data_IF_986014658803
#
_entry.id   IF_986014658803
#
_cell.length_a   1.000
_cell.length_b   1.000
_cell.length_c   1.000
_cell.angle_alpha   90.00
_cell.angle_beta   90.00
_cell.angle_gamma   90.00
#
_symmetry.space_group_name_H-M   'P 1'
#
loop_
_entity.id
_entity.type
_entity.pdbx_description
1 polymer ?
#
# COMPACT_ATOMS: atom_id res chain seq x y z
N UNK A 1 15.15 -5.94 -21.28
CA UNK A 1 14.25 -4.62 -20.32
C UNK A 1 13.13 -4.83 -20.93
N UNK A 2 12.28 -4.30 -19.28
CA UNK A 2 10.92 -4.75 -19.44
C UNK A 2 10.04 -3.18 -19.58
N UNK A 3 8.88 -3.18 -19.61
CA UNK A 3 7.70 -1.88 -19.55
C UNK A 3 7.59 -1.37 -18.49
N UNK A 4 8.06 0.04 -18.34
CA UNK A 4 7.70 1.08 -17.36
C UNK A 4 6.09 0.56 -17.15
N UNK A 5 6.20 0.30 -15.67
CA UNK A 5 4.45 0.67 -14.87
C UNK A 5 3.79 1.28 -15.16
N UNK A 6 4.27 2.62 -15.10
CA UNK A 6 3.32 3.79 -15.49
C UNK A 6 2.65 4.02 -16.40
N UNK A 7 2.95 3.24 -17.75
CA UNK A 7 2.60 3.02 -18.74
C UNK A 7 0.72 2.30 -18.70
N UNK A 8 0.87 1.55 -17.56
CA UNK A 8 -0.38 0.53 -17.52
C UNK A 8 -1.08 1.53 -16.56
N UNK A 9 -0.35 2.89 -16.12
CA UNK A 9 -1.44 3.34 -15.07
C UNK A 9 -2.68 4.40 -15.44
N UNK A 10 -3.91 4.57 -15.46
CA UNK A 10 -4.68 5.36 -16.44
C UNK A 10 -4.78 6.66 -15.57
N UNK A 11 -4.57 6.40 -14.21
CA UNK A 11 -4.44 7.64 -13.07
C UNK A 11 -3.18 8.72 -13.43
N UNK A 12 -2.38 8.20 -14.37
CA UNK A 12 -1.56 9.00 -13.60
C UNK A 12 -1.25 9.16 -15.67
N UNK A 13 -2.54 9.72 -16.83
CA UNK A 13 -2.32 10.05 -17.69
C UNK A 13 -2.08 9.53 -19.18
N UNK A 14 -1.49 7.98 -18.56
CA UNK A 14 -0.86 6.96 -19.86
C UNK A 14 -2.12 5.75 -20.43
N UNK A 15 -2.53 5.64 -21.38
CA UNK A 15 -3.49 4.73 -21.90
C UNK A 15 -3.12 3.46 -22.13
N UNK A 16 -3.52 2.18 -21.09
CA UNK A 16 -3.39 1.07 -21.37
C UNK A 16 -3.77 0.50 -22.48
N UNK A 17 -4.98 1.11 -23.43
CA UNK A 17 -5.07 0.15 -24.54
C UNK A 17 -4.24 -0.03 -25.36
N UNK A 18 -2.94 1.38 -25.82
CA UNK A 18 -1.97 1.07 -26.44
C UNK A 18 -1.06 -0.17 -26.11
N UNK A 19 -1.17 -0.50 -24.92
CA UNK A 19 -0.53 -1.81 -24.85
C UNK A 19 -1.08 -2.77 -25.50
N UNK A 20 -2.31 -2.69 -24.88
CA UNK A 20 -2.98 -4.00 -25.42
C UNK A 20 -3.21 -4.21 -26.44
N UNK A 21 -3.06 -3.20 -27.30
CA UNK A 21 -3.36 -3.32 -29.18
C UNK A 21 -1.88 -3.47 -29.70
N UNK A 22 -0.57 -3.46 -28.69
CA UNK A 22 0.98 -3.70 -28.95
C UNK A 22 0.77 -5.38 -29.15
N UNK A 23 0.25 -5.92 -27.98
CA UNK A 23 -0.04 -7.61 -27.47
C UNK A 23 -0.56 -8.03 -28.58
N UNK A 24 -1.91 -7.34 -28.76
CA UNK A 24 -2.45 -7.95 -30.51
C UNK A 24 -1.85 -8.16 -31.47
N UNK A 25 -0.87 -6.73 -31.88
CA UNK A 25 -0.07 -6.57 -33.11
C UNK A 25 1.01 -8.12 -32.98
N UNK A 26 1.25 -7.78 -31.46
CA UNK A 26 2.21 -8.83 -31.66
C UNK A 26 1.35 -10.95 -31.06
N UNK A 27 0.70 -10.87 -31.48
CA UNK A 27 -0.42 -12.04 -31.27
C UNK A 27 0.02 -13.03 -30.21
N UNK A 28 0.00 -12.12 -29.38
CA UNK A 28 0.10 -12.22 -27.90
C UNK A 28 -1.11 -11.91 -27.18
N UNK A 29 -0.92 -12.71 -25.71
CA UNK A 29 -2.26 -12.69 -24.94
C UNK A 29 -2.41 -11.25 -24.03
N UNK A 30 -3.62 -10.47 -24.26
CA UNK A 30 -3.98 -9.37 -24.16
C UNK A 30 -4.19 -9.65 -23.19
N UNK A 31 -4.61 -10.56 -22.29
CA UNK A 31 -5.22 -10.56 -20.74
C UNK A 31 -4.23 -9.97 -19.88
N UNK A 32 -2.72 -10.68 -20.10
CA UNK A 32 -2.02 -10.28 -19.30
C UNK A 32 -1.58 -8.84 -19.34
N UNK A 33 -2.26 -7.53 -19.65
CA UNK A 33 -1.89 -6.13 -19.73
C UNK A 33 -3.00 -6.21 -18.16
N UNK A 34 -4.41 -6.96 -18.51
CA UNK A 34 -4.95 -6.72 -17.03
C UNK A 34 -4.89 -7.18 -15.79
N UNK A 35 -3.86 -8.34 -15.61
CA UNK A 35 -3.29 -8.97 -14.64
C UNK A 35 -2.34 -8.27 -14.10
N UNK A 36 -1.74 -7.34 -15.23
CA UNK A 36 -0.45 -6.49 -14.60
C UNK A 36 -1.21 -5.31 -13.84
N UNK A 37 -2.34 -4.78 -14.60
CA UNK A 37 -2.73 -3.36 -13.93
C UNK A 37 -4.04 -4.23 -12.20
N UNK A 38 -4.06 -5.16 -12.26
CA UNK A 38 -4.58 -6.09 -11.62
C UNK A 38 -4.08 -5.92 -10.42
N UNK A 39 -2.27 -6.50 -10.33
CA UNK A 39 -1.34 -6.37 -9.75
C UNK A 39 -0.93 -5.56 -8.79
N UNK A 40 -0.71 -4.41 -10.12
CA UNK A 40 -0.04 -2.73 -9.51
C UNK A 40 -1.26 -2.11 -8.20
N UNK A 41 -2.37 -2.42 -8.83
CA UNK A 41 -3.69 -2.24 -7.74
C UNK A 41 -3.47 -2.44 -6.74
N UNK A 42 -3.35 -4.19 -6.62
CA UNK A 42 -3.47 -4.73 -5.14
C UNK A 42 -1.99 -4.27 -4.65
N UNK A 43 -1.44 -4.24 -5.08
CA UNK A 43 0.45 -4.10 -4.20
C UNK A 43 0.40 -2.57 -3.86
N UNK A 44 -0.51 -1.41 -4.78
CA UNK A 44 -0.24 -0.40 -4.11
C UNK A 44 -1.49 -0.04 -2.45
N UNK A 45 -2.46 -0.85 -2.83
CA UNK A 45 -3.25 -1.16 -1.73
C UNK A 45 -2.51 -1.21 -0.81
N UNK A 46 -1.65 -2.62 -0.47
CA UNK A 46 -1.07 -2.95 0.33
C UNK A 46 0.17 -2.46 0.81
N UNK A 47 0.66 -1.69 -0.12
CA UNK A 47 2.55 -1.16 0.10
C UNK A 47 1.89 0.24 1.49
N UNK A 48 0.30 0.85 0.75
CA UNK A 48 -0.53 2.24 1.52
C UNK A 48 -0.55 1.10 3.07
N UNK A 49 -1.38 0.22 3.19
CA UNK A 49 -1.50 -0.16 4.19
C UNK A 49 -0.23 -0.79 5.39
N UNK A 50 0.91 -0.86 4.69
CA UNK A 50 2.23 -1.11 5.12
C UNK A 50 2.68 -0.15 5.67
N UNK A 51 2.55 1.36 5.06
CA UNK A 51 3.12 2.80 5.54
C UNK A 51 1.97 2.96 6.56
N UNK A 52 0.78 2.71 6.77
CA UNK A 52 0.08 3.34 8.12
C UNK A 52 0.84 2.63 9.06
N UNK A 53 0.89 1.04 8.80
CA UNK A 53 1.47 0.31 10.19
C UNK A 53 2.83 0.48 10.59
N UNK A 54 3.66 1.25 9.53
CA UNK A 54 4.96 1.42 10.19
C UNK A 54 4.94 2.97 10.90
N UNK A 55 3.94 3.92 10.19
CA UNK A 55 3.47 4.87 11.47
C UNK A 55 3.21 4.99 12.64
N UNK A 56 2.31 3.87 12.41
CA UNK A 56 1.76 3.52 14.12
C UNK A 56 2.47 2.63 15.02
N UNK A 57 3.78 1.65 14.37
CA UNK A 57 4.41 1.00 15.17
C UNK A 57 5.62 2.41 15.45
N UNK A 58 6.26 3.51 14.83
CA UNK A 58 6.94 4.24 14.85
C UNK A 58 6.41 5.56 15.95
N UNK A 59 4.52 5.44 16.28
CA UNK A 59 4.02 6.25 17.13
C UNK A 59 3.84 5.78 18.62
N UNK A 60 3.63 4.37 18.65
CA UNK A 60 3.65 3.31 20.32
C UNK A 60 4.75 3.47 20.46
N UNK A 61 6.16 3.58 19.28
CA UNK A 61 7.56 3.55 20.33
C UNK A 61 7.88 4.77 20.68
N UNK A 62 7.71 6.13 20.24
CA UNK A 62 7.80 7.00 20.89
C UNK A 62 6.80 7.31 22.17
N UNK A 63 5.73 6.76 22.35
CA UNK A 63 4.96 6.91 23.26
C UNK A 63 5.13 6.12 24.53
N UNK A 64 5.33 4.98 24.14
CA UNK A 64 6.32 3.82 25.29
C UNK A 64 7.22 4.62 25.97
N UNK A 65 8.21 5.27 24.73
CA UNK A 65 9.63 5.92 25.01
C UNK A 65 9.25 6.92 26.32
N UNK A 66 8.72 7.84 25.82
CA UNK A 66 8.08 8.73 27.06
C UNK A 66 7.51 8.59 28.26
N UNK A 67 6.42 7.61 28.24
CA UNK A 67 5.68 7.09 29.37
C UNK A 67 6.90 6.77 30.31
N UNK A 68 7.74 5.77 29.76
CA UNK A 68 8.87 5.44 30.57
C UNK A 68 10.09 6.73 31.21
N UNK A 69 10.60 7.52 30.41
CA UNK A 69 11.04 8.35 31.05
C UNK A 69 10.17 9.13 32.12
N UNK A 70 8.93 9.07 31.71
CA UNK A 70 8.13 10.19 33.15
C UNK A 70 8.21 9.14 34.30
N UNK A 71 8.04 7.68 34.33
CA UNK A 71 8.08 6.90 35.42
C UNK A 71 6.74 6.68 35.83
N UNK A 72 5.78 7.16 34.65
CA UNK A 72 4.15 6.61 34.65
C UNK A 72 4.45 4.93 34.37
N UNK A 73 3.42 4.47 35.87
CA UNK A 73 3.00 2.44 35.90
C UNK A 73 2.67 2.34 34.25
N UNK A 74 3.07 1.11 33.86
CA UNK A 74 2.31 0.15 33.07
C UNK A 74 0.67 -0.13 33.35
N UNK A 75 0.27 0.20 32.32
CA UNK A 75 -1.18 0.31 32.29
C UNK A 75 -2.06 -1.35 32.65
N UNK A 76 -3.26 -0.88 33.44
CA UNK A 76 -3.57 -2.09 33.89
C UNK A 76 -4.50 -3.42 33.00
N UNK A 77 -5.03 -2.29 31.72
CA UNK A 77 -5.68 -3.06 30.68
C UNK A 77 -4.88 -3.65 29.25
N UNK A 78 -5.09 -4.32 28.50
CA UNK A 78 -4.68 -4.29 27.25
C UNK A 78 -5.51 -3.63 26.23
N UNK A 79 -6.46 -2.90 26.52
CA UNK A 79 -7.16 -1.87 25.38
C UNK A 79 -6.75 -0.77 24.92
N UNK A 80 -6.04 -1.31 23.57
CA UNK A 80 -5.50 0.49 22.46
C UNK A 80 -5.85 1.42 22.62
N UNK A 81 -5.34 2.34 22.84
CA UNK A 81 -6.64 3.50 22.67
C UNK A 81 -6.48 3.91 21.21
N UNK A 82 -7.68 4.72 20.65
CA UNK A 82 -8.13 5.40 19.34
C UNK A 82 -7.42 5.83 18.68
N UNK A 83 -6.38 6.53 19.11
CA UNK A 83 -5.28 6.95 18.45
C UNK A 83 -4.39 6.44 17.75
N UNK A 84 -4.02 4.84 18.26
CA UNK A 84 -3.50 3.94 17.30
C UNK A 84 -4.24 2.71 16.96
N UNK A 85 -5.74 3.17 16.62
CA UNK A 85 -6.29 1.85 15.68
C UNK A 85 -6.03 2.54 13.88
N UNK A 86 -5.94 1.28 13.41
CA UNK A 86 -6.27 1.72 12.30
C UNK A 86 -7.41 1.60 11.54
N UNK A 87 -8.12 2.45 10.53
CA UNK A 87 -9.17 2.12 9.94
C UNK A 87 -8.41 2.11 8.67
N UNK A 88 -8.77 0.87 8.32
CA UNK A 88 -8.22 0.21 7.24
C UNK A 88 -9.19 -0.03 6.15
N UNK A 89 -10.11 0.65 5.71
CA UNK A 89 -11.05 0.38 5.05
C UNK A 89 -10.78 -0.81 3.84
N UNK A 90 -11.61 -1.30 4.07
CA UNK A 90 -11.23 -3.01 3.56
C UNK A 90 -11.70 -3.05 2.07
#
# INVERSE_FOLDING_TARGET
>A
MVLDIDLFRSEKGHDPQVIRDSQKKRYKRVELVDDVIQFDTQWRTVRFQADQWNKIKNLCGRTVGAKKQAKENEGDTDQLPEKFQINLET
#
